data_IF_495409557425
#
_entry.id   IF_495409557425
#
_cell.length_a   1.000
_cell.length_b   1.000
_cell.length_c   1.000
_cell.angle_alpha   90.00
_cell.angle_beta   90.00
_cell.angle_gamma   90.00
#
_symmetry.space_group_name_H-M   'P 1'
#
loop_
_entity.id
_entity.type
_entity.pdbx_description
1 polymer ?
#
# COMPACT_ATOMS: atom_id res chain seq x y z
N UNK A 1 -10.92 6.45 11.99
CA UNK A 1 -10.37 4.93 12.55
C UNK A 1 -10.74 4.04 11.10
N UNK A 2 -12.21 3.51 11.38
CA UNK A 2 -12.79 2.24 10.67
C UNK A 2 -12.47 2.69 9.01
N UNK A 3 -12.82 3.90 8.86
CA UNK A 3 -12.32 4.33 7.02
C UNK A 3 -11.13 4.11 6.59
N UNK A 4 -10.06 4.23 7.24
CA UNK A 4 -8.47 3.71 6.44
C UNK A 4 -8.05 2.20 6.88
N UNK A 5 -8.44 1.54 7.87
CA UNK A 5 -8.70 0.19 8.46
C UNK A 5 -9.32 -0.82 7.46
N UNK A 6 -10.71 0.33 7.08
CA UNK A 6 -11.38 -0.63 5.79
C UNK A 6 -10.68 -0.07 4.35
N UNK A 7 -9.78 0.44 4.20
CA UNK A 7 -9.24 0.75 3.09
C UNK A 7 -8.10 -0.38 2.85
N UNK A 8 -7.67 -0.47 4.19
CA UNK A 8 -6.44 -1.57 4.16
C UNK A 8 -6.77 -2.82 3.48
N UNK A 9 -7.93 -3.29 4.41
CA UNK A 9 -8.62 -4.57 4.17
C UNK A 9 -8.67 -4.67 2.80
N UNK A 10 -9.42 -4.06 1.78
CA UNK A 10 -10.02 -3.81 0.57
C UNK A 10 -8.68 -3.63 -0.45
N UNK A 11 -7.91 -2.96 0.23
CA UNK A 11 -6.37 -3.18 -1.42
C UNK A 11 -5.80 -4.76 -1.16
N UNK A 12 -5.35 -5.09 -0.15
CA UNK A 12 -4.93 -6.06 0.17
C UNK A 12 -5.14 -7.14 -1.24
N UNK A 13 -6.71 -8.07 -1.60
CA UNK A 13 -6.77 -8.66 -2.64
C UNK A 13 -6.30 -7.90 -4.16
N UNK A 14 -6.36 -6.68 -4.26
CA UNK A 14 -6.24 -5.66 -4.90
C UNK A 14 -4.39 -5.91 -5.80
N UNK A 15 -4.21 -5.91 -4.61
CA UNK A 15 -2.78 -5.78 -4.95
C UNK A 15 -2.19 -7.11 -5.22
N UNK A 16 -2.67 -8.27 -4.57
CA UNK A 16 -2.60 -10.09 -5.35
C UNK A 16 -3.01 -10.15 -6.68
N UNK A 17 -3.94 -9.61 -7.12
CA UNK A 17 -4.47 -9.47 -8.29
C UNK A 17 -4.03 -8.58 -9.01
N UNK A 18 -2.97 -7.27 -8.74
CA UNK A 18 -2.12 -6.56 -9.82
C UNK A 18 -0.65 -7.61 -10.05
N UNK A 19 -0.68 -8.31 -8.56
CA UNK A 19 0.84 -9.16 -9.41
C UNK A 19 0.64 -10.65 -10.11
N UNK A 20 -0.73 -10.57 -10.19
CA UNK A 20 -1.01 -12.07 -11.15
C UNK A 20 -1.72 -11.76 -12.24
N UNK A 21 -1.39 -10.88 -12.38
CA UNK A 21 -1.82 -9.74 -14.27
C UNK A 21 -0.96 -11.31 -15.22
N UNK A 22 -2.34 -11.29 -16.11
CA UNK A 22 -1.99 -12.01 -17.64
C UNK A 22 -0.51 -11.59 -18.37
N UNK A 23 -0.81 -9.94 -18.30
CA UNK A 23 -0.73 -9.32 -19.31
C UNK A 23 0.27 -8.03 -19.01
N UNK A 24 1.25 -7.17 -19.54
CA UNK A 24 1.71 -5.81 -19.03
C UNK A 24 0.19 -4.83 -18.91
N UNK A 25 -0.23 -4.98 -20.01
CA UNK A 25 -1.56 -3.43 -19.85
C UNK A 25 -2.13 -3.77 -18.60
N UNK A 26 -3.02 -4.86 -18.70
CA UNK A 26 -3.46 -5.13 -17.19
C UNK A 26 -2.86 -5.08 -15.99
N UNK A 27 -0.91 -5.50 -15.95
CA UNK A 27 -0.80 -4.89 -14.80
C UNK A 27 -0.63 -3.85 -14.23
N UNK A 28 -0.56 -3.18 -15.22
CA UNK A 28 -0.18 -1.38 -15.46
C UNK A 28 -1.48 -0.67 -14.87
N UNK A 29 -2.39 -1.00 -15.63
CA UNK A 29 -4.12 -0.84 -14.83
C UNK A 29 -4.34 -0.74 -13.53
N UNK A 30 -4.09 -2.05 -13.45
CA UNK A 30 -4.34 -2.61 -11.50
C UNK A 30 -3.47 -1.96 -11.03
N UNK A 31 -2.21 -1.78 -11.39
CA UNK A 31 -0.90 -1.10 -10.52
C UNK A 31 -1.54 0.31 -10.58
N UNK A 32 -1.78 1.47 -11.65
CA UNK A 32 -2.48 2.93 -11.63
C UNK A 32 -3.11 3.07 -10.25
N UNK A 33 -4.12 1.47 -10.51
CA UNK A 33 -5.43 1.95 -9.18
C UNK A 33 -5.05 1.88 -7.67
N UNK A 34 -4.39 0.73 -7.52
CA UNK A 34 -3.34 0.61 -6.43
C UNK A 34 -2.72 1.84 -5.65
N UNK A 35 -1.83 2.34 -6.71
CA UNK A 35 -1.16 3.62 -6.03
C UNK A 35 -1.82 4.89 -5.69
N UNK A 36 -3.20 4.55 -6.58
CA UNK A 36 -4.20 5.87 -6.37
C UNK A 36 -4.13 5.94 -4.69
N UNK A 37 -4.49 4.66 -3.89
CA UNK A 37 -4.56 4.49 -2.29
C UNK A 37 -3.31 4.82 -1.79
N UNK A 38 -2.17 4.24 -2.38
CA UNK A 38 -0.95 4.30 -1.75
C UNK A 38 -0.34 6.17 -1.76
N UNK A 39 -1.30 6.88 -2.98
CA UNK A 39 -0.82 8.00 -3.07
C UNK A 39 -1.96 9.19 -1.82
N UNK A 40 -2.94 8.53 -1.53
CA UNK A 40 -3.54 9.15 -0.87
C UNK A 40 -3.01 8.67 1.49
N UNK A 41 -2.24 7.91 1.14
CA UNK A 41 -1.95 7.33 2.19
C UNK A 41 -0.54 8.49 2.70
N UNK A 42 -0.18 8.25 1.63
CA UNK A 42 1.25 9.19 1.85
C UNK A 42 1.33 10.78 1.45
N UNK A 43 -0.04 11.19 1.26
CA UNK A 43 -0.33 12.53 1.32
C UNK A 43 -1.21 12.43 3.13
N UNK A 44 -1.63 11.61 3.47
CA UNK A 44 -2.25 11.84 5.16
C UNK A 44 -0.63 11.64 5.99
N UNK A 45 0.06 11.34 5.69
CA UNK A 45 1.18 10.64 6.89
C UNK A 45 1.77 11.98 6.92
N UNK A 46 2.13 12.66 7.68
CA UNK A 46 2.94 13.55 8.29
C UNK A 46 4.29 13.54 8.66
N UNK A 47 5.17 14.17 9.61
CA UNK A 47 6.50 13.96 9.79
C UNK A 47 6.31 12.88 11.08
N UNK A 48 5.47 12.30 11.49
CA UNK A 48 5.24 11.44 12.54
C UNK A 48 5.11 9.81 12.25
N UNK A 49 6.11 9.00 12.86
CA UNK A 49 6.57 7.58 12.41
C UNK A 49 5.41 7.04 12.06
N UNK A 50 3.72 7.19 12.67
CA UNK A 50 2.68 6.48 12.38
C UNK A 50 1.44 7.31 11.85
N UNK A 51 0.42 6.79 11.31
CA UNK A 51 -0.68 7.73 10.75
C UNK A 51 -1.59 8.53 11.86
N UNK A 52 -1.09 8.38 13.07
CA UNK A 52 -1.56 8.83 14.42
C UNK A 52 -0.55 10.21 15.13
N UNK A 53 0.66 9.67 15.00
CA UNK A 53 1.68 10.35 15.89
C UNK A 53 2.90 9.30 16.30
N UNK A 54 2.99 9.32 17.31
CA UNK A 54 4.05 8.63 17.35
C UNK A 54 4.18 7.00 18.00
N UNK A 55 2.56 6.82 18.17
CA UNK A 55 2.64 5.73 18.75
C UNK A 55 1.24 4.60 17.26
N UNK A 56 1.27 3.84 17.88
CA UNK A 56 0.52 2.37 16.45
C UNK A 56 -0.74 2.75 17.44
N UNK A 57 -1.82 2.48 15.83
CA UNK A 57 -2.91 3.03 15.61
C UNK A 57 -3.97 1.78 15.41
N UNK A 58 -5.05 1.41 15.32
CA UNK A 58 -5.80 0.37 14.35
C UNK A 58 -5.75 0.50 12.74
N UNK A 59 -5.54 1.97 12.69
CA UNK A 59 -4.80 2.27 10.93
C UNK A 59 -3.15 2.12 10.48
N UNK A 60 -2.41 2.01 11.10
CA UNK A 60 -1.33 1.16 10.99
C UNK A 60 -1.40 -0.13 11.26
N UNK A 61 -1.74 -0.74 12.37
CA UNK A 61 -2.05 -2.55 11.86
C UNK A 61 -2.94 -2.95 10.77
N UNK A 62 -4.11 -2.14 10.63
CA UNK A 62 -4.74 -2.51 9.26
C UNK A 62 -3.71 -2.11 7.71
N UNK A 63 -2.81 -1.52 7.62
CA UNK A 63 -1.92 -1.38 6.78
C UNK A 63 -0.52 -2.09 6.78
N UNK A 64 -0.36 -2.81 7.73
CA UNK A 64 0.57 -3.33 8.05
C UNK A 64 0.57 -4.55 6.98
N UNK A 65 -0.39 -5.43 6.54
CA UNK A 65 -0.40 -6.85 6.13
C UNK A 65 0.27 -6.46 4.38
N UNK A 66 -0.30 -4.81 4.02
CA UNK A 66 -0.61 -4.44 2.77
C UNK A 66 0.55 -4.07 2.34
N UNK A 67 1.50 -3.35 3.24
CA UNK A 67 2.78 -2.45 2.84
C UNK A 67 3.81 -3.55 3.35
N UNK A 68 3.45 -4.41 4.05
CA UNK A 68 4.43 -5.72 4.25
C UNK A 68 4.74 -6.20 3.38
N UNK A 69 3.70 -6.72 2.58
CA UNK A 69 3.15 -7.59 1.36
C UNK A 69 4.20 -6.67 0.08
N UNK A 70 4.03 -5.46 0.19
CA UNK A 70 5.03 -4.15 -1.10
C UNK A 70 6.64 -4.80 -0.65
N UNK A 71 6.88 -4.77 0.51
CA UNK A 71 8.28 -5.15 0.66
C UNK A 71 8.46 -6.67 0.61
N UNK A 72 7.65 -7.37 0.20
CA UNK A 72 8.21 -8.98 -0.38
C UNK A 72 8.03 -8.74 -1.61
N UNK A 73 7.80 -8.62 -2.38
CA UNK A 73 7.44 -8.62 -3.86
C UNK A 73 8.38 -7.76 -4.26
N UNK A 74 8.85 -6.40 -3.42
CA UNK A 74 10.03 -5.95 -3.79
C UNK A 74 11.10 -6.43 -3.63
N UNK A 75 11.40 -7.64 -2.67
CA UNK A 75 12.25 -8.16 -2.34
C UNK A 75 12.69 -9.20 -3.31
N UNK A 76 11.43 -9.96 -3.60
CA UNK A 76 11.14 -11.64 -4.44
C UNK A 76 11.40 -11.25 -6.21
N UNK A 77 10.75 -9.69 -6.09
CA UNK A 77 10.79 -9.19 -7.63
C UNK A 77 11.66 -8.10 -8.71
N UNK A 78 12.03 -7.73 -7.63
CA UNK A 78 13.01 -6.20 -7.86
C UNK A 78 11.78 -4.87 -7.60
N UNK A 79 10.48 -5.64 -8.10
CA UNK A 79 9.58 -4.19 -8.63
C UNK A 79 8.68 -3.47 -7.18
N UNK A 80 9.18 -2.57 -6.98
CA UNK A 80 8.70 -1.35 -6.17
C UNK A 80 7.35 -1.41 -6.00
N UNK A 81 6.41 -1.67 -5.92
CA UNK A 81 4.87 -1.04 -6.22
C UNK A 81 4.71 0.38 -5.02
N UNK A 82 5.65 0.72 -4.71
CA UNK A 82 5.64 1.83 -3.83
C UNK A 82 6.79 3.22 -3.97
N UNK A 83 7.53 2.95 -4.93
CA UNK A 83 8.36 3.45 -5.58
C UNK A 83 7.64 5.30 -5.44
N UNK A 84 8.08 6.06 -5.62
CA UNK A 84 7.40 7.41 -5.36
C UNK A 84 6.78 8.04 -4.15
N UNK A 85 6.25 6.93 -2.80
CA UNK A 85 6.12 7.43 -1.64
C UNK A 85 6.61 6.62 -0.41
N UNK A 86 7.40 7.92 -0.21
CA UNK A 86 8.89 7.12 0.73
C UNK A 86 8.37 6.88 2.22
N UNK A 87 6.87 7.90 2.82
CA UNK A 87 6.34 7.96 3.81
C UNK A 87 5.47 6.67 4.36
N UNK A 88 5.31 6.27 3.06
CA UNK A 88 4.57 4.46 3.18
C UNK A 88 5.29 3.36 3.04
N UNK A 89 6.85 3.67 3.09
CA UNK A 89 7.78 2.36 3.12
C UNK A 89 8.18 2.35 3.85
#
# INVERSE_FOLDING_TARGET
DRAWSYQASKHYMPQCGTMGSKDKETFETRLANLQKSFQKAENKLGDSDFFKGDYISNVDIAWLPLLHRASVIKEGSGFDMLEGFPKVQ
#
